data_IF_990471605181
#
_entry.id   IF_990471605181
#
_cell.length_a   1.000
_cell.length_b   1.000
_cell.length_c   1.000
_cell.angle_alpha   90.00
_cell.angle_beta   90.00
_cell.angle_gamma   90.00
#
_symmetry.space_group_name_H-M   'P 1'
#
loop_
_entity.id
_entity.type
_entity.pdbx_description
1 polymer ?
#
# COMPACT_ATOMS: atom_id res chain seq x y z
N UNK A 1 17.57 52.94 68.86
CA UNK A 1 17.70 52.26 68.76
C UNK A 1 16.31 51.52 68.51
N UNK A 2 15.87 50.93 67.30
CA UNK A 2 14.90 50.30 66.72
C UNK A 2 15.01 49.08 66.10
N UNK A 3 14.22 48.10 67.05
CA UNK A 3 14.83 46.86 66.56
C UNK A 3 13.74 46.04 65.67
N UNK A 4 14.20 45.75 64.20
CA UNK A 4 13.34 45.08 63.07
C UNK A 4 13.68 43.81 63.67
N UNK A 5 11.85 43.41 63.92
CA UNK A 5 11.48 41.75 63.93
C UNK A 5 11.11 41.50 62.78
N UNK A 6 12.12 40.41 62.32
CA UNK A 6 11.64 39.72 61.37
C UNK A 6 10.78 38.83 61.13
N UNK A 7 9.50 38.60 60.67
CA UNK A 7 8.72 37.17 60.46
C UNK A 7 9.03 36.83 59.23
N UNK A 8 9.40 35.41 59.82
CA UNK A 8 9.87 34.81 58.52
C UNK A 8 8.27 33.96 58.21
N UNK A 9 7.99 34.01 56.87
CA UNK A 9 6.67 34.00 56.02
C UNK A 9 6.99 32.18 55.59
N UNK A 10 6.71 31.19 56.00
CA UNK A 10 7.00 30.13 55.44
C UNK A 10 5.92 29.42 54.33
N UNK A 11 6.57 30.10 53.26
CA UNK A 11 5.78 29.59 51.92
C UNK A 11 5.51 28.29 52.40
N UNK A 12 4.31 27.89 51.98
CA UNK A 12 3.86 26.62 51.86
C UNK A 12 3.47 26.08 50.06
N UNK A 13 4.76 25.33 49.89
CA UNK A 13 4.49 25.18 48.70
C UNK A 13 3.29 24.42 48.55
N UNK A 14 2.68 25.41 46.85
CA UNK A 14 1.40 24.26 46.55
C UNK A 14 1.14 22.98 46.36
N UNK A 15 0.60 22.20 46.77
CA UNK A 15 0.80 20.89 46.28
C UNK A 15 0.33 20.77 44.87
N UNK A 16 1.45 20.53 43.85
CA UNK A 16 1.25 19.98 42.48
C UNK A 16 0.09 18.97 42.75
N UNK A 17 -0.82 18.73 42.76
CA UNK A 17 -2.18 17.70 42.27
C UNK A 17 -1.43 17.82 40.70
N UNK A 18 -0.66 16.53 40.15
CA UNK A 18 -0.47 16.09 39.37
C UNK A 18 -1.84 15.67 38.67
N UNK A 19 -2.92 16.34 38.63
CA UNK A 19 -4.32 15.56 37.10
C UNK A 19 -2.93 14.71 36.43
N UNK A 20 -3.70 13.23 36.50
CA UNK A 20 -3.11 12.63 35.83
C UNK A 20 -3.82 12.70 34.07
N UNK A 21 -3.11 13.80 33.30
CA UNK A 21 -3.11 14.07 32.49
C UNK A 21 -2.49 13.17 31.12
N UNK A 22 -3.40 12.43 30.24
CA UNK A 22 -2.67 11.83 29.55
C UNK A 22 -1.54 12.66 28.33
N UNK A 23 -0.61 11.46 27.50
CA UNK A 23 0.20 12.07 26.41
C UNK A 23 -0.32 12.14 25.91
N UNK A 24 0.09 13.32 24.89
CA UNK A 24 -0.54 13.52 23.55
C UNK A 24 0.97 13.20 23.07
N UNK A 25 0.22 12.14 21.59
CA UNK A 25 1.50 11.55 21.07
C UNK A 25 1.50 12.24 19.36
N UNK A 26 2.19 12.26 18.94
CA UNK A 26 2.40 12.93 17.66
C UNK A 26 2.64 11.67 16.66
N UNK A 27 1.85 11.96 15.79
CA UNK A 27 1.73 10.92 14.14
C UNK A 27 1.84 11.42 13.13
N UNK A 28 2.97 11.15 12.40
CA UNK A 28 3.12 11.66 11.29
C UNK A 28 3.06 10.64 9.98
N UNK A 29 1.95 11.11 9.06
CA UNK A 29 1.74 10.34 8.23
C UNK A 29 1.88 11.04 6.93
N UNK A 30 1.89 10.37 5.47
CA UNK A 30 1.59 11.26 4.28
C UNK A 30 0.52 11.42 3.61
N UNK A 31 0.32 12.27 2.59
CA UNK A 31 -1.18 12.98 2.44
C UNK A 31 -1.89 11.88 2.14
N UNK A 32 -1.48 10.57 1.72
CA UNK A 32 -2.12 9.18 0.97
C UNK A 32 -3.07 8.97 1.66
N UNK A 33 -2.56 8.51 2.61
CA UNK A 33 -3.31 8.06 4.30
C UNK A 33 -3.73 8.72 5.51
N UNK A 34 -3.67 10.38 4.83
CA UNK A 34 -4.26 11.20 6.23
C UNK A 34 -5.42 10.95 6.99
N UNK A 35 -6.25 10.39 5.83
CA UNK A 35 -7.99 10.63 6.40
C UNK A 35 -7.85 9.72 7.08
N UNK A 36 -7.41 8.14 6.97
CA UNK A 36 -7.56 6.84 7.53
C UNK A 36 -6.65 6.94 9.10
N UNK A 37 -5.59 8.05 8.90
CA UNK A 37 -4.66 7.74 10.34
C UNK A 37 -5.36 9.31 11.20
N UNK A 38 -6.23 9.84 10.47
CA UNK A 38 -6.69 10.80 11.19
C UNK A 38 -8.02 10.35 11.78
N UNK A 39 -9.14 9.31 11.29
CA UNK A 39 -9.78 8.44 11.91
C UNK A 39 -9.73 7.34 12.93
N UNK A 40 -8.69 6.96 12.29
CA UNK A 40 -7.62 6.23 13.93
C UNK A 40 -7.63 7.18 15.22
N UNK A 41 -6.87 8.34 14.81
CA UNK A 41 -6.73 9.02 16.09
C UNK A 41 -8.13 9.65 17.00
N UNK A 42 -8.97 9.88 15.66
CA UNK A 42 -10.13 10.60 16.54
C UNK A 42 -10.89 9.28 17.17
N UNK A 43 -11.50 8.36 16.79
CA UNK A 43 -11.67 7.24 17.65
C UNK A 43 -10.98 6.88 18.44
N UNK A 44 -9.37 6.86 18.63
CA UNK A 44 -8.90 6.27 20.09
C UNK A 44 -8.78 7.39 20.60
N UNK A 45 -8.82 8.53 20.49
CA UNK A 45 -8.80 9.82 20.87
C UNK A 45 -10.40 9.98 21.86
N UNK A 46 -11.58 9.33 21.29
CA UNK A 46 -13.10 9.48 21.96
C UNK A 46 -12.78 8.83 23.30
N UNK A 47 -11.86 7.64 23.32
CA UNK A 47 -12.50 6.26 24.31
C UNK A 47 -11.06 6.21 25.32
N UNK A 48 -10.20 7.33 24.88
CA UNK A 48 -9.01 7.00 26.21
C UNK A 48 -8.19 8.17 26.41
N UNK A 49 -7.39 8.07 27.49
CA UNK A 49 -7.14 9.08 28.28
C UNK A 49 -5.98 9.73 26.99
N UNK A 50 -5.14 8.90 26.66
CA UNK A 50 -3.82 9.67 25.76
C UNK A 50 -4.44 9.79 24.41
N UNK A 51 -3.45 10.86 23.78
CA UNK A 51 -4.55 11.54 22.89
C UNK A 51 -3.07 11.36 21.56
N UNK A 52 -3.59 11.17 20.61
CA UNK A 52 -3.03 11.44 19.03
C UNK A 52 -3.03 12.71 18.03
N UNK A 53 -2.24 12.66 17.81
CA UNK A 53 -2.29 14.24 17.00
C UNK A 53 -1.54 13.45 15.33
N UNK A 54 -2.22 14.01 15.17
CA UNK A 54 -1.74 14.07 13.23
C UNK A 54 -1.28 14.91 12.49
N UNK A 55 -0.12 14.70 11.90
CA UNK A 55 0.62 15.64 11.07
C UNK A 55 0.71 14.59 9.49
N UNK A 56 -0.23 15.10 8.42
CA UNK A 56 0.29 14.98 7.11
C UNK A 56 1.36 15.66 5.94
N UNK A 57 1.68 15.08 5.72
CA UNK A 57 2.99 15.55 4.56
C UNK A 57 2.67 15.00 3.18
N UNK A 58 2.70 15.99 2.27
CA UNK A 58 3.01 15.48 0.72
C UNK A 58 3.82 14.57 0.53
N UNK A 59 3.45 13.46 -0.25
CA UNK A 59 3.93 12.17 -0.56
C UNK A 59 5.44 12.19 -0.62
N UNK A 60 5.68 13.48 -1.53
CA UNK A 60 6.87 13.40 -2.53
C UNK A 60 7.82 13.68 -1.27
N UNK A 61 7.66 15.02 -0.54
CA UNK A 61 8.27 14.93 0.58
C UNK A 61 8.37 14.29 1.66
N UNK A 62 7.80 13.71 2.21
CA UNK A 62 7.38 13.11 3.03
C UNK A 62 9.09 12.25 3.73
N UNK A 63 9.44 11.29 2.78
CA UNK A 63 11.17 10.83 3.05
C UNK A 63 12.07 11.40 3.41
N UNK A 64 11.90 12.66 2.96
CA UNK A 64 13.38 13.87 3.14
C UNK A 64 12.75 14.53 4.55
N UNK A 65 11.48 14.55 4.47
CA UNK A 65 11.36 15.05 6.03
C UNK A 65 11.47 14.17 7.43
N UNK A 66 11.14 12.54 6.72
CA UNK A 66 11.78 11.58 7.98
C UNK A 66 13.30 11.50 7.85
N UNK A 67 13.95 11.58 6.64
CA UNK A 67 15.71 11.62 6.98
C UNK A 67 16.06 12.96 8.13
N UNK A 68 15.67 14.64 7.50
CA UNK A 68 16.06 15.09 8.00
C UNK A 68 15.86 14.75 10.18
N UNK A 69 14.59 14.38 10.24
CA UNK A 69 14.21 14.41 11.82
C UNK A 69 14.90 13.75 12.35
N UNK A 70 15.47 12.30 11.45
CA UNK A 70 15.92 11.36 11.91
C UNK A 70 17.28 11.64 12.51
N UNK A 71 17.94 12.30 11.46
CA UNK A 71 19.71 13.46 11.65
C UNK A 71 19.35 14.20 12.71
N UNK A 72 17.94 14.80 13.05
CA UNK A 72 17.93 15.65 14.02
C UNK A 72 17.89 15.08 15.53
N UNK A 73 17.43 13.54 15.50
CA UNK A 73 17.14 12.93 16.69
C UNK A 73 15.68 13.78 17.32
N UNK A 74 14.76 13.79 16.33
CA UNK A 74 13.50 14.56 16.69
C UNK A 74 12.26 13.89 15.63
N UNK A 75 12.01 12.79 15.85
CA UNK A 75 11.83 11.47 15.08
C UNK A 75 10.27 11.99 15.83
N UNK A 76 9.00 11.98 15.08
CA UNK A 76 7.75 11.71 15.91
C UNK A 76 7.41 10.16 17.00
N UNK A 77 6.80 10.57 18.30
CA UNK A 77 5.64 9.33 18.65
C UNK A 77 5.65 8.25 17.66
N UNK A 78 5.36 8.30 16.80
CA UNK A 78 4.48 7.24 15.58
C UNK A 78 4.96 7.84 14.59
N UNK A 79 5.47 6.87 13.48
CA UNK A 79 5.29 7.33 12.17
C UNK A 79 4.56 6.07 11.34
N UNK A 80 3.86 6.73 10.10
CA UNK A 80 3.41 5.68 9.33
C UNK A 80 4.11 5.86 7.66
N UNK A 81 4.66 4.83 7.52
CA UNK A 81 5.02 4.82 5.45
C UNK A 81 4.35 4.46 4.87
N UNK A 82 4.98 4.46 3.48
CA UNK A 82 4.90 3.40 2.51
C UNK A 82 5.46 2.04 3.22
N UNK A 83 4.94 0.89 2.75
CA UNK A 83 5.31 -0.45 3.18
C UNK A 83 6.36 -0.98 2.42
N UNK A 84 6.48 -0.40 1.19
CA UNK A 84 7.67 -0.80 1.03
C UNK A 84 9.41 -0.09 1.05
N UNK A 85 8.78 0.89 1.91
CA UNK A 85 9.64 1.46 2.48
C UNK A 85 9.88 0.85 4.00
N UNK A 86 9.60 0.10 4.49
CA UNK A 86 9.52 -0.23 5.89
C UNK A 86 11.19 -1.03 6.28
N UNK A 87 11.25 -1.94 4.83
CA UNK A 87 12.65 -2.42 4.88
C UNK A 87 14.14 -1.71 5.25
N UNK A 88 13.95 -0.50 4.57
CA UNK A 88 15.23 0.17 4.73
C UNK A 88 14.59 1.18 6.09
N UNK A 89 13.78 1.73 6.54
CA UNK A 89 13.59 2.85 7.82
C UNK A 89 13.77 1.41 9.45
N UNK A 90 13.53 0.35 9.11
CA UNK A 90 14.00 -1.14 9.86
C UNK A 90 15.04 -1.36 10.34
N UNK A 91 15.81 -1.37 9.42
CA UNK A 91 17.51 -1.45 8.57
C UNK A 91 18.26 -0.37 9.29
N UNK A 92 17.52 1.10 9.16
CA UNK A 92 18.64 2.04 9.71
C UNK A 92 17.77 2.63 11.01
N UNK A 93 17.34 1.43 11.81
CA UNK A 93 16.52 1.45 12.98
C UNK A 93 16.02 3.04 13.44
N UNK A 94 15.02 3.84 12.52
CA UNK A 94 14.38 4.77 12.68
C UNK A 94 12.64 4.23 13.54
N UNK A 95 12.87 3.14 13.57
CA UNK A 95 11.85 2.49 14.22
C UNK A 95 12.07 1.93 15.63
N UNK A 96 11.72 1.63 16.75
CA UNK A 96 11.71 1.21 17.92
C UNK A 96 11.80 -0.39 18.02
N UNK A 97 12.46 -1.15 18.17
CA UNK A 97 12.27 -2.69 18.71
C UNK A 97 10.76 -3.18 19.25
N UNK A 98 9.79 -3.50 18.22
CA UNK A 98 8.58 -4.02 18.87
C UNK A 98 8.64 -5.69 19.28
N UNK A 99 9.79 -6.25 19.00
CA UNK A 99 9.42 -7.99 18.65
C UNK A 99 8.29 -8.86 19.82
N UNK A 100 9.43 -8.37 21.19
CA UNK A 100 8.91 -9.04 22.35
C UNK A 100 7.20 -9.03 22.95
N UNK A 101 6.72 -7.12 22.38
CA UNK A 101 5.14 -6.76 22.56
C UNK A 101 4.43 -7.22 21.19
N UNK A 102 5.16 -7.28 20.31
CA UNK A 102 4.11 -7.97 18.96
C UNK A 102 3.66 -9.39 19.20
N UNK A 103 4.92 -9.97 19.62
CA UNK A 103 4.94 -11.73 20.16
C UNK A 103 3.50 -11.76 20.94
N UNK A 104 3.43 -10.92 21.57
CA UNK A 104 2.31 -10.97 23.04
C UNK A 104 1.17 -10.48 22.59
N UNK A 105 0.66 -10.37 20.99
CA UNK A 105 0.10 -9.91 20.45
C UNK A 105 -1.20 -11.69 20.74
N UNK A 106 -2.52 -11.16 20.74
CA UNK A 106 -3.45 -12.26 20.86
C UNK A 106 -3.80 -12.16 19.06
N UNK A 107 -3.51 -11.16 18.29
CA UNK A 107 -4.07 -11.20 16.83
C UNK A 107 -2.45 -10.93 16.18
N UNK A 108 -1.53 -11.43 16.42
CA UNK A 108 -0.22 -11.35 15.51
C UNK A 108 -0.47 -12.21 14.23
N UNK A 109 -0.76 -13.24 14.53
CA UNK A 109 -0.42 -14.27 13.19
C UNK A 109 -2.06 -14.21 12.32
N UNK A 110 -2.70 -12.91 12.58
CA UNK A 110 -3.91 -12.73 11.78
C UNK A 110 -3.60 -11.07 10.93
N UNK A 111 -2.72 -10.29 11.07
CA UNK A 111 -2.53 -9.21 10.61
C UNK A 111 -1.94 -9.38 9.30
N UNK A 112 -1.57 -8.77 8.50
CA UNK A 112 -1.21 -8.45 7.56
C UNK A 112 0.07 -8.97 6.72
N UNK A 113 0.28 -9.96 6.62
CA UNK A 113 1.84 -11.23 6.38
C UNK A 113 2.85 -10.38 5.35
N UNK A 114 2.67 -10.05 4.84
CA UNK A 114 3.41 -9.15 3.75
C UNK A 114 3.91 -7.85 4.38
N UNK A 115 3.13 -7.39 5.27
CA UNK A 115 3.76 -5.79 5.95
C UNK A 115 4.28 -6.11 7.23
N UNK A 116 4.10 -7.57 8.01
CA UNK A 116 4.74 -8.00 8.99
C UNK A 116 6.15 -8.24 8.54
N UNK A 117 6.08 -9.03 7.29
CA UNK A 117 7.45 -9.08 6.64
C UNK A 117 8.04 -8.04 6.29
N UNK A 118 7.87 -6.99 6.06
CA UNK A 118 8.46 -6.04 5.47
C UNK A 118 8.61 -4.77 6.16
N UNK A 119 7.97 -5.12 7.91
CA UNK A 119 8.57 -4.56 9.45
C UNK A 119 9.59 -5.42 9.91
N UNK A 120 9.79 -6.18 9.66
CA UNK A 120 10.99 -7.44 10.18
C UNK A 120 12.14 -7.19 9.64
N UNK A 121 13.49 -7.13 10.19
CA UNK A 121 14.62 -6.73 9.99
C UNK A 121 15.39 -7.39 10.70
N UNK A 122 16.36 -8.46 10.35
CA UNK A 122 17.28 -9.29 11.04
C UNK A 122 16.42 -10.05 12.22
N UNK A 123 15.20 -10.95 11.99
CA UNK A 123 14.49 -11.32 12.50
C UNK A 123 13.35 -10.59 13.90
N UNK A 124 13.64 -9.31 14.06
CA UNK A 124 13.19 -8.82 14.85
C UNK A 124 11.53 -7.74 14.37
N UNK A 125 10.69 -7.34 15.41
CA UNK A 125 9.86 -7.05 14.56
C UNK A 125 9.92 -5.22 15.03
N UNK A 126 9.46 -4.39 13.94
CA UNK A 126 9.66 -2.80 13.90
C UNK A 126 8.66 -1.89 13.85
N UNK A 127 7.86 -2.45 13.05
CA UNK A 127 6.45 -2.13 13.03
C UNK A 127 5.42 -3.19 12.11
N UNK A 128 4.05 -2.52 12.63
CA UNK A 128 2.50 -2.71 12.59
C UNK A 128 1.92 -2.95 11.07
N UNK A 129 0.90 -3.32 10.59
CA UNK A 129 0.28 -2.78 9.34
C UNK A 129 -0.67 -1.32 9.87
N UNK A 130 -0.86 -0.31 8.99
CA UNK A 130 -0.87 0.48 9.62
C UNK A 130 -2.64 0.85 8.25
N UNK A 131 -2.27 0.94 7.40
CA UNK A 131 -3.64 1.18 5.98
C UNK A 131 -3.12 -0.25 4.94
N UNK A 132 -3.45 -1.07 4.24
CA UNK A 132 -3.89 -1.79 3.39
C UNK A 132 -4.47 -1.73 2.11
N UNK A 133 -4.05 -1.21 0.71
CA UNK A 133 -4.45 -0.80 -0.30
C UNK A 133 -4.03 -2.46 -1.37
N UNK A 134 -5.11 -2.89 -1.75
CA UNK A 134 -4.85 -3.89 -3.29
C UNK A 134 -4.82 -3.48 -4.20
N UNK A 135 -3.98 -4.42 -5.18
CA UNK A 135 -4.19 -4.38 -6.35
C UNK A 135 -5.44 -5.49 -7.00
N UNK A 136 -6.22 -5.21 -7.59
CA UNK A 136 -7.70 -5.88 -8.02
C UNK A 136 -7.61 -5.49 -9.76
N UNK A 137 -8.44 -6.78 -9.85
CA UNK A 137 -9.11 -6.59 -11.64
C UNK A 137 -10.46 -5.53 -11.24
N UNK A 138 -10.47 -4.21 -12.28
CA UNK A 138 -11.77 -3.91 -12.29
C UNK A 138 -12.35 -3.45 -13.62
N UNK A 139 -13.74 -4.09 -13.99
CA UNK A 139 -14.13 -3.96 -15.00
C UNK A 139 -15.35 -3.98 -14.82
N UNK A 140 -15.51 -3.07 -16.43
CA UNK A 140 -16.99 -2.93 -16.78
C UNK A 140 -17.97 -3.02 -17.02
N UNK A 141 -19.31 -3.65 -16.20
CA UNK A 141 -19.92 -4.71 -16.47
C UNK A 141 -21.31 -4.41 -17.72
N UNK A 142 -21.07 -3.04 -17.42
CA UNK A 142 -21.94 -2.80 -19.01
C UNK A 142 -21.30 -2.75 -20.40
N UNK A 143 -20.02 -2.59 -20.40
CA UNK A 143 -19.43 -2.76 -21.34
C UNK A 143 -19.10 -4.67 -21.94
N UNK A 144 -19.28 -4.87 -20.38
CA UNK A 144 -19.42 -6.48 -20.73
C UNK A 144 -20.71 -6.85 -21.37
N UNK A 145 -21.72 -6.84 -20.71
CA UNK A 145 -23.40 -6.98 -21.35
C UNK A 145 -23.21 -6.56 -22.72
N UNK A 146 -22.82 -5.67 -23.35
CA UNK A 146 -22.39 -4.85 -24.40
C UNK A 146 -21.41 -5.63 -25.73
N UNK A 147 -20.77 -6.47 -24.73
CA UNK A 147 -19.75 -7.02 -25.71
C UNK A 147 -20.06 -8.35 -25.48
N UNK A 148 -21.12 -9.13 -25.24
CA UNK A 148 -21.44 -10.09 -24.99
C UNK A 148 -21.01 -11.36 -24.28
N UNK A 149 -20.25 -10.37 -22.76
CA UNK A 149 -19.84 -11.17 -21.79
C UNK A 149 -20.67 -11.13 -20.67
N UNK A 150 -20.44 -12.22 -19.79
CA UNK A 150 -21.04 -12.26 -18.81
C UNK A 150 -20.56 -11.22 -17.69
N UNK A 151 -21.32 -10.22 -17.51
CA UNK A 151 -20.84 -9.36 -15.86
C UNK A 151 -20.81 -9.83 -14.49
N UNK A 152 -21.18 -11.72 -14.67
CA UNK A 152 -20.72 -11.98 -13.20
C UNK A 152 -19.42 -12.84 -13.34
N UNK A 153 -19.00 -12.92 -14.24
CA UNK A 153 -18.14 -14.50 -15.02
C UNK A 153 -16.93 -13.22 -15.12
N UNK A 154 -15.60 -12.87 -14.37
CA UNK A 154 -14.68 -12.34 -14.51
C UNK A 154 -13.47 -13.31 -15.10
N UNK A 155 -12.83 -12.57 -15.73
CA UNK A 155 -11.41 -13.53 -16.24
C UNK A 155 -11.30 -14.20 -15.12
N UNK A 156 -10.46 -15.43 -14.87
CA UNK A 156 -10.02 -16.20 -14.48
C UNK A 156 -8.27 -16.45 -14.23
N UNK A 157 -7.73 -16.26 -15.78
CA UNK A 157 -6.61 -15.82 -15.96
C UNK A 157 -5.96 -14.99 -16.63
N UNK A 158 -4.31 -14.78 -16.99
CA UNK A 158 -4.21 -13.45 -17.92
C UNK A 158 -4.83 -13.66 -19.00
N UNK A 159 -5.04 -14.64 -19.86
CA UNK A 159 -5.04 -14.88 -20.95
C UNK A 159 -6.73 -14.59 -21.37
N UNK A 160 -7.30 -14.98 -20.03
CA UNK A 160 -8.99 -14.71 -20.60
C UNK A 160 -8.99 -13.22 -20.21
N UNK A 161 -8.24 -12.34 -19.07
CA UNK A 161 -7.77 -10.76 -19.48
C UNK A 161 -7.93 -10.82 -20.75
N UNK A 162 -7.18 -10.97 -21.51
CA UNK A 162 -6.80 -10.11 -22.93
C UNK A 162 -8.19 -10.97 -23.83
N UNK A 163 -8.83 -11.90 -23.78
CA UNK A 163 -9.77 -12.23 -24.71
C UNK A 163 -10.86 -11.50 -24.10
N UNK A 164 -11.43 -10.81 -22.61
CA UNK A 164 -12.41 -10.23 -22.38
C UNK A 164 -12.16 -8.55 -22.97
N UNK A 165 -11.13 -8.16 -22.92
CA UNK A 165 -10.55 -6.90 -23.29
C UNK A 165 -10.37 -6.68 -24.60
N UNK A 166 -10.41 -7.74 -25.75
CA UNK A 166 -10.34 -7.49 -27.24
C UNK A 166 -11.80 -7.69 -27.18
N UNK A 167 -12.68 -8.43 -26.85
CA UNK A 167 -13.78 -8.38 -27.06
C UNK A 167 -14.46 -7.08 -26.94
N UNK A 168 -14.31 -6.41 -25.41
CA UNK A 168 -14.66 -4.87 -25.13
C UNK A 168 -14.07 -3.95 -25.98
N UNK A 169 -13.14 -3.82 -26.86
CA UNK A 169 -12.65 -3.04 -27.95
C UNK A 169 -13.56 -3.16 -28.86
N UNK A 170 -13.63 -4.67 -29.19
CA UNK A 170 -14.54 -4.83 -30.61
C UNK A 170 -16.33 -4.00 -30.51
N UNK A 171 -16.58 -3.04 -29.55
CA UNK A 171 -17.28 -2.27 -29.58
C UNK A 171 -16.88 -1.17 -30.22
N UNK A 172 -15.84 -0.79 -30.42
CA UNK A 172 -15.13 0.16 -31.23
C UNK A 172 -15.80 1.70 -30.72
N UNK A 173 -15.72 2.40 -31.37
CA UNK A 173 -15.76 4.39 -31.10
C UNK A 173 -14.63 4.73 -29.84
N UNK A 174 -14.79 5.13 -29.06
CA UNK A 174 -13.55 5.24 -27.79
C UNK A 174 -14.09 4.37 -26.89
N UNK A 175 -14.65 3.21 -27.04
CA UNK A 175 -13.92 2.41 -26.09
C UNK A 175 -12.89 1.35 -26.34
N UNK A 176 -12.38 0.91 -25.45
CA UNK A 176 -11.05 0.37 -25.00
C UNK A 176 -10.77 -0.47 -24.44
N UNK A 177 -10.49 -1.95 -24.50
CA UNK A 177 -10.25 -3.34 -23.91
C UNK A 177 -9.63 -3.12 -22.74
N UNK A 178 -8.54 -2.28 -22.90
CA UNK A 178 -8.11 -2.29 -21.60
C UNK A 178 -7.01 -0.22 -21.11
N UNK A 179 -6.71 -0.40 -20.17
CA UNK A 179 -5.69 1.06 -20.10
C UNK A 179 -4.46 0.32 -18.81
N UNK A 180 -3.36 1.06 -18.91
CA UNK A 180 -2.44 0.79 -17.85
C UNK A 180 -1.87 1.55 -17.94
N UNK A 181 -0.84 1.79 -16.78
CA UNK A 181 0.22 2.72 -16.49
C UNK A 181 1.61 2.72 -17.09
N UNK A 182 1.56 2.84 -18.74
CA UNK A 182 2.90 2.35 -19.18
C UNK A 182 3.98 2.88 -18.93
N UNK A 183 4.04 4.69 -18.06
CA UNK A 183 5.29 5.56 -17.59
C UNK A 183 5.33 5.30 -16.17
N UNK A 184 4.99 4.61 -15.49
CA UNK A 184 5.33 4.67 -13.72
C UNK A 184 5.37 2.90 -13.74
N UNK A 185 6.55 3.06 -13.00
CA UNK A 185 7.15 2.04 -12.25
C UNK A 185 6.76 1.85 -11.35
N UNK A 186 5.73 2.27 -10.25
CA UNK A 186 4.77 2.04 -9.38
C UNK A 186 3.63 1.12 -9.52
N UNK A 187 3.04 1.80 -10.64
CA UNK A 187 1.90 1.43 -11.41
C UNK A 187 1.84 0.22 -11.99
N UNK A 188 3.09 -0.14 -12.68
CA UNK A 188 3.40 -1.35 -13.28
C UNK A 188 3.84 -2.58 -12.13
N UNK A 189 4.37 -2.38 -11.02
CA UNK A 189 4.63 -2.88 -10.43
C UNK A 189 3.83 -3.47 -9.27
N UNK A 190 1.92 -2.62 -8.78
CA UNK A 190 1.24 -2.80 -8.56
C UNK A 190 0.46 -3.71 -8.90
N UNK A 191 0.22 -3.48 -10.60
CA UNK A 191 -0.76 -4.22 -11.17
C UNK A 191 -0.13 -5.47 -12.08
N UNK A 192 0.98 -5.86 -12.93
CA UNK A 192 1.53 -6.58 -13.22
C UNK A 192 2.05 -7.83 -12.24
N UNK A 193 3.05 -7.93 -11.57
CA UNK A 193 4.23 -8.41 -10.55
C UNK A 193 2.41 -8.93 -9.99
N UNK A 194 1.58 -8.97 -9.50
CA UNK A 194 0.54 -9.91 -9.00
C UNK A 194 0.65 -10.94 -9.90
N UNK A 195 0.39 -11.09 -11.41
CA UNK A 195 0.66 -12.05 -12.07
C UNK A 195 1.84 -12.90 -12.40
N UNK A 196 2.63 -12.18 -12.31
CA UNK A 196 4.13 -13.10 -11.83
C UNK A 196 4.19 -14.25 -10.59
N UNK A 197 4.08 -13.72 -10.08
CA UNK A 197 3.28 -14.05 -8.33
C UNK A 197 2.14 -15.22 -8.09
N UNK A 198 1.42 -14.97 -8.90
CA UNK A 198 0.20 -16.34 -9.46
C UNK A 198 0.46 -17.56 -10.06
N UNK A 199 1.68 -17.10 -11.21
CA UNK A 199 2.22 -17.94 -11.85
C UNK A 199 3.43 -18.23 -11.37
N UNK A 200 3.73 -18.16 -9.68
CA UNK A 200 4.29 -19.26 -9.00
C UNK A 200 6.04 -18.53 -9.06
N UNK A 201 6.32 -17.15 -10.10
CA UNK A 201 7.49 -16.27 -10.04
C UNK A 201 7.57 -15.57 -8.91
N UNK A 202 8.82 -14.79 -8.91
CA UNK A 202 8.88 -13.38 -8.20
C UNK A 202 10.32 -12.39 -8.94
N UNK A 203 10.29 -11.00 -8.42
CA UNK A 203 10.93 -10.08 -8.81
C UNK A 203 11.91 -10.12 -8.13
N UNK A 204 12.10 -10.14 -6.90
CA UNK A 204 13.01 -10.75 -5.87
C UNK A 204 13.53 -11.52 -5.19
N UNK A 205 15.14 -12.00 -4.87
CA UNK A 205 15.35 -12.63 -4.20
C UNK A 205 14.79 -12.27 -2.84
N UNK A 206 15.23 -13.75 -1.87
CA UNK A 206 14.16 -13.78 -0.67
C UNK A 206 14.60 -12.47 0.31
N UNK A 207 16.21 -12.04 0.17
CA UNK A 207 16.71 -10.98 0.91
C UNK A 207 16.51 -9.50 0.42
N UNK A 208 16.14 -9.33 -0.94
CA UNK A 208 15.87 -8.12 -1.86
C UNK A 208 16.74 -7.62 -2.11
N UNK A 209 18.01 -8.28 -2.90
CA UNK A 209 19.40 -7.69 -2.87
C UNK A 209 19.27 -8.17 -4.45
N UNK A 210 18.99 -9.02 -5.47
CA UNK A 210 18.85 -9.09 -6.49
C UNK A 210 17.49 -9.69 -6.85
N UNK A 211 17.67 -8.92 -8.23
CA UNK A 211 16.31 -8.98 -8.99
C UNK A 211 16.37 -10.44 -9.74
N UNK A 212 14.71 -10.36 -10.22
CA UNK A 212 14.48 -11.67 -11.01
C UNK A 212 13.73 -11.36 -12.08
N UNK A 213 13.85 -10.71 -12.80
CA UNK A 213 12.62 -9.65 -13.83
C UNK A 213 12.82 -9.66 -14.83
N UNK A 214 13.91 -11.01 -15.31
CA UNK A 214 14.36 -11.12 -16.31
C UNK A 214 13.60 -12.92 -16.48
N UNK A 215 13.06 -13.48 -15.68
CA UNK A 215 12.39 -14.62 -15.84
C UNK A 215 11.03 -14.76 -16.69
N UNK A 216 11.23 -16.20 -17.22
CA UNK A 216 10.18 -16.26 -18.02
C UNK A 216 8.14 -15.74 -17.80
N UNK A 217 8.29 -15.97 -16.40
CA UNK A 217 7.01 -15.51 -15.48
C UNK A 217 6.99 -13.83 -16.08
N UNK A 218 7.74 -13.27 -15.81
CA UNK A 218 7.48 -12.02 -16.44
C UNK A 218 7.57 -11.31 -17.91
N UNK A 219 8.70 -12.48 -18.60
CA UNK A 219 8.38 -12.00 -19.82
C UNK A 219 7.01 -12.56 -20.59
N UNK A 220 6.26 -13.25 -20.04
CA UNK A 220 5.08 -13.91 -20.59
C UNK A 220 4.39 -12.70 -20.18
N UNK A 221 3.86 -11.83 -18.82
CA UNK A 221 3.28 -10.88 -18.62
C UNK A 221 3.50 -9.92 -19.49
N UNK A 222 4.78 -9.13 -19.95
CA UNK A 222 4.96 -7.85 -20.36
C UNK A 222 4.66 -8.69 -21.99
N UNK A 223 5.06 -9.61 -22.99
CA UNK A 223 4.29 -9.98 -24.09
C UNK A 223 2.80 -9.42 -24.03
N UNK A 224 2.11 -10.28 -23.14
CA UNK A 224 0.52 -10.01 -23.36
C UNK A 224 0.07 -8.37 -23.20
N UNK A 225 0.74 -7.64 -22.22
CA UNK A 225 0.07 -6.33 -22.07
C UNK A 225 0.69 -5.60 -23.75
N UNK A 226 1.84 -5.75 -23.70
CA UNK A 226 2.65 -5.32 -25.38
C UNK A 226 1.35 -5.74 -26.39
N UNK A 227 1.30 -7.59 -26.53
CA UNK A 227 0.53 -7.57 -27.38
C UNK A 227 -1.19 -6.53 -27.28
N UNK A 228 -1.52 -6.56 -26.40
CA UNK A 228 -2.86 -5.85 -26.39
C UNK A 228 -2.38 -4.52 -26.35
N UNK A 229 -1.36 -3.98 -26.48
CA UNK A 229 -1.09 -2.60 -27.12
C UNK A 229 -1.09 -2.17 -28.42
N UNK A 230 0.29 -3.00 -29.01
CA UNK A 230 0.11 -3.02 -30.42
C UNK A 230 -0.96 -3.57 -31.13
N UNK A 231 -1.78 -4.37 -30.77
CA UNK A 231 -3.63 -4.62 -31.38
C UNK A 231 -4.40 -3.01 -31.23
N UNK A 232 -3.79 -2.26 -30.28
CA UNK A 232 -4.95 -1.42 -30.32
C UNK A 232 -5.72 -1.75 -29.17
N UNK A 233 -6.02 -2.38 -28.82
CA UNK A 233 -6.88 -2.89 -27.72
C UNK A 233 -6.44 -2.35 -26.31
N UNK A 234 -5.44 -2.03 -25.73
CA UNK A 234 -5.11 -1.09 -24.98
C UNK A 234 -5.17 0.46 -25.64
N UNK A 235 -5.63 1.61 -24.38
CA UNK A 235 -5.66 3.02 -25.03
C UNK A 235 -4.43 2.94 -25.26
N UNK A 236 -4.13 3.95 -26.45
CA UNK A 236 -3.01 4.76 -26.81
C UNK A 236 -2.17 5.39 -25.70
N UNK A 237 -3.38 6.62 -25.03
CA UNK A 237 -3.00 6.95 -23.41
C UNK A 237 -2.04 6.04 -22.28
N UNK A 238 -2.16 5.12 -22.50
CA UNK A 238 -1.52 3.83 -21.65
C UNK A 238 0.03 3.79 -21.92
N UNK A 239 0.64 4.31 -22.56
CA UNK A 239 1.80 4.53 -23.30
C UNK A 239 2.35 5.79 -22.12
N UNK A 240 1.86 6.36 -21.83
CA UNK A 240 2.65 7.65 -21.60
C UNK A 240 1.73 8.32 -19.97
N UNK A 241 1.10 7.18 -19.63
CA UNK A 241 0.27 7.50 -18.21
C UNK A 241 1.37 7.18 -17.08
N UNK A 242 1.52 8.32 -16.59
CA UNK A 242 2.44 8.20 -15.17
C UNK A 242 1.95 8.60 -13.98
N UNK A 243 0.20 7.73 -13.50
CA UNK A 243 -0.35 7.79 -12.67
C UNK A 243 -1.56 9.16 -12.36
N UNK A 244 -0.90 10.16 -12.44
CA UNK A 244 -2.04 10.99 -11.91
C UNK A 244 -3.78 10.94 -12.81
N UNK A 245 -3.51 10.15 -14.32
CA UNK A 245 -4.61 10.61 -14.99
C UNK A 245 -5.29 9.04 -14.79
N UNK A 246 -4.67 8.07 -14.52
CA UNK A 246 -5.07 6.67 -14.55
C UNK A 246 -6.49 6.50 -13.95
N UNK A 247 -7.43 6.85 -12.87
CA UNK A 247 -8.23 6.87 -11.74
C UNK A 247 -9.02 7.48 -13.04
N UNK A 248 -9.47 8.18 -13.72
CA UNK A 248 -10.44 9.08 -14.83
C UNK A 248 -10.33 8.35 -15.64
N UNK A 249 -9.01 7.44 -16.40
CA UNK A 249 -9.49 6.87 -17.60
C UNK A 249 -10.54 6.01 -16.70
N UNK A 250 -10.57 5.40 -15.78
CA UNK A 250 -11.51 4.04 -15.28
C UNK A 250 -12.63 5.01 -15.21
N UNK A 251 -12.91 5.91 -14.86
CA UNK A 251 -14.11 7.03 -14.34
C UNK A 251 -14.83 7.03 -15.47
N UNK A 252 -14.07 7.34 -16.62
CA UNK A 252 -14.97 7.76 -18.06
C UNK A 252 -15.32 7.00 -18.63
N UNK A 253 -16.22 5.02 -17.81
CA UNK A 253 -16.57 4.74 -18.41
C UNK A 253 -16.44 4.05 -19.71
N UNK A 254 -15.27 4.36 -20.57
CA UNK A 254 -14.59 3.43 -21.59
C UNK A 254 -13.66 2.90 -21.67
N UNK A 255 -13.31 2.08 -20.20
CA UNK A 255 -12.48 0.97 -20.23
C UNK A 255 -13.29 -0.13 -19.91
N UNK A 256 -12.98 -0.82 -20.77
CA UNK A 256 -13.57 -2.61 -20.24
C UNK A 256 -12.95 -3.03 -19.15
N UNK A 257 -12.29 -3.76 -18.81
CA UNK A 257 -11.47 -4.20 -17.43
C UNK A 257 -9.74 -3.69 -17.26
N UNK A 258 -9.42 -2.89 -16.29
CA UNK A 258 -8.24 -2.67 -16.03
C UNK A 258 -7.67 -3.04 -14.58
N UNK A 259 -6.33 -3.37 -14.60
CA UNK A 259 -5.77 -3.38 -12.85
C UNK A 259 -5.84 -2.12 -12.27
N UNK A 260 -6.20 -2.43 -11.26
CA UNK A 260 -5.95 -0.56 -10.10
C UNK A 260 -6.43 -0.95 -8.62
N UNK A 261 -6.24 0.03 -7.88
CA UNK A 261 -6.49 0.00 -6.59
C UNK A 261 -7.54 -0.26 -6.22
N UNK A 262 -8.13 -1.41 -5.22
CA UNK A 262 -9.48 -1.93 -4.73
C UNK A 262 -9.87 -0.11 -4.08
N UNK A 263 -9.09 0.63 -3.46
CA UNK A 263 -9.94 1.86 -3.18
C UNK A 263 -10.22 2.63 -4.14
N UNK A 264 -10.47 2.39 -5.12
CA UNK A 264 -10.47 3.56 -5.98
C UNK A 264 -12.51 2.77 -6.58
N UNK A 265 -12.61 1.83 -6.24
CA UNK A 265 -14.57 1.58 -6.53
C UNK A 265 -15.38 2.20 -6.43
N UNK A 266 -15.39 3.22 -5.14
CA UNK A 266 -16.49 4.15 -4.86
C UNK A 266 -16.67 5.38 -5.91
N UNK A 267 -15.18 5.42 -6.21
CA UNK A 267 -14.81 6.65 -6.71
C UNK A 267 -15.28 6.39 -8.12
N UNK A 268 -15.02 5.19 -8.28
CA UNK A 268 -15.59 4.98 -10.48
C UNK A 268 -16.85 4.71 -9.93
N UNK A 269 -17.82 4.53 -9.41
CA UNK A 269 -19.23 4.37 -9.20
C UNK A 269 -20.38 5.56 -9.02
N UNK A 270 -19.39 6.83 -8.57
CA UNK A 270 -19.42 7.65 -8.45
C UNK A 270 -19.70 8.53 -9.86
N UNK A 271 -19.12 7.84 -10.53
CA UNK A 271 -19.07 8.61 -12.42
C UNK A 271 -20.37 7.60 -12.78
N UNK A 272 -21.10 7.00 -11.78
CA UNK A 272 -22.05 6.26 -13.10
C UNK A 272 -22.37 4.95 -13.41
N UNK A 273 -20.52 4.29 -13.28
CA UNK A 273 -19.77 3.04 -14.28
C UNK A 273 -20.42 1.82 -12.75
N UNK A 274 -20.94 1.03 -13.68
CA UNK A 274 -21.20 -0.43 -13.11
C UNK A 274 -19.86 -1.64 -12.99
N UNK A 275 -19.19 -1.20 -11.94
CA UNK A 275 -17.51 -2.20 -11.39
C UNK A 275 -17.80 -3.35 -10.65
N UNK A 276 -17.17 -4.56 -11.28
CA UNK A 276 -17.22 -5.43 -11.06
C UNK A 276 -15.53 -5.72 -10.68
N UNK A 277 -15.40 -6.61 -9.58
CA UNK A 277 -13.85 -6.47 -8.67
C UNK A 277 -14.01 -8.38 -9.23
N UNK A 278 -12.43 -8.48 -9.31
CA UNK A 278 -12.07 -9.96 -9.49
C UNK A 278 -10.28 -9.33 -9.11
N UNK A 279 -9.62 -11.38 -8.71
CA UNK A 279 -8.07 -10.79 -8.23
C UNK A 279 -7.50 -11.01 -9.20
N UNK A 280 -6.33 -10.56 -9.33
CA UNK A 280 -5.07 -10.49 -10.61
C UNK A 280 -4.82 -11.81 -10.74
N UNK A 281 -5.22 -12.57 -12.13
CA UNK A 281 -4.59 -13.83 -12.10
C UNK A 281 -2.87 -13.95 -13.07
N UNK A 282 -3.04 -15.53 -12.90
CA UNK A 282 -1.21 -15.71 -13.66
C UNK A 282 -2.08 -16.15 -15.07
N UNK A 283 -0.66 -16.26 -15.91
CA UNK A 283 -0.90 -16.92 -17.47
C UNK A 283 -2.12 -17.78 -17.58
N UNK A 284 -2.14 -18.79 -16.92
CA UNK A 284 -3.07 -19.61 -17.29
C UNK A 284 -3.84 -19.99 -15.89
N UNK A 285 -3.64 -19.25 -14.93
CA UNK A 285 -4.71 -19.45 -13.28
C UNK A 285 -3.71 -18.89 -12.20
N UNK A 286 -4.24 -19.60 -11.64
CA UNK A 286 -3.81 -18.46 -9.97
C UNK A 286 -4.24 -17.40 -9.55
N UNK A 287 -3.90 -17.10 -8.52
CA UNK A 287 -4.41 -15.23 -8.20
C UNK A 287 -3.54 -14.62 -7.25
N UNK A 288 -3.60 -13.62 -6.90
CA UNK A 288 -2.36 -12.64 -6.44
C UNK A 288 -2.85 -11.02 -6.65
N UNK A 289 -2.11 -10.76 -5.44
CA UNK A 289 -2.36 -9.21 -5.45
C UNK A 289 -1.31 -8.57 -4.80
N UNK A 290 -0.53 -7.13 -4.92
CA UNK A 290 -0.09 -6.39 -4.30
C UNK A 290 -0.19 -5.46 -2.95
N UNK A 291 0.03 -6.33 -2.07
CA UNK A 291 -0.15 -5.77 -0.46
C UNK A 291 0.32 -4.04 -0.55
N UNK A 292 -0.43 -3.37 -0.49
CA UNK A 292 0.17 -1.92 -0.71
C UNK A 292 -0.10 -1.10 0.81
N UNK A 293 0.00 0.46 1.15
CA UNK A 293 -0.52 0.83 1.71
C UNK A 293 0.82 1.29 2.83
N UNK A 294 0.55 1.11 3.82
CA UNK A 294 1.54 1.73 5.21
C UNK A 294 1.73 0.71 6.04
N UNK A 295 3.12 0.71 6.43
CA UNK A 295 3.03 0.42 7.85
C UNK A 295 3.85 1.60 8.91
N UNK A 296 2.90 1.47 10.43
CA UNK A 296 3.60 2.32 11.48
C UNK A 296 4.49 1.34 12.61
N UNK A 297 5.42 2.21 12.59
CA UNK A 297 6.23 1.86 13.96
C UNK A 297 6.07 3.17 14.89
N UNK A 298 7.13 2.54 15.62
CA UNK A 298 7.03 4.01 17.20
C UNK A 298 8.62 4.06 16.97
N UNK A 299 8.98 5.94 16.71
CA UNK A 299 9.84 6.49 16.72
C UNK A 299 11.28 6.17 17.49
N UNK A 300 12.15 5.78 16.71
CA UNK A 300 13.23 4.92 18.03
C UNK A 300 13.62 6.37 19.08
N UNK A 301 13.33 7.63 18.68
CA UNK A 301 14.02 9.14 19.82
C UNK A 301 12.60 8.99 21.05
N UNK A 302 11.37 8.32 20.06
CA UNK A 302 10.38 8.90 21.29
C UNK A 302 10.97 8.73 22.63
N UNK A 303 10.17 9.69 23.74
CA UNK A 303 10.17 9.38 25.15
C UNK A 303 8.67 8.46 25.90
N UNK A 304 7.71 8.59 24.63
CA UNK A 304 6.76 7.75 25.19
C UNK A 304 6.13 6.58 24.64
N UNK A 305 7.17 5.37 24.67
CA UNK A 305 6.95 4.39 24.00
C UNK A 305 5.76 4.00 24.42
N UNK A 306 5.60 3.15 26.05
CA UNK A 306 4.28 3.08 26.40
C UNK A 306 3.26 3.13 25.62
N UNK A 307 3.02 4.62 25.90
CA UNK A 307 1.55 5.16 25.23
C UNK A 307 2.02 5.45 23.68
N UNK A 308 2.40 5.00 23.18
CA UNK A 308 2.74 4.65 21.33
C UNK A 308 2.35 3.87 20.92
N UNK A 309 3.08 2.19 22.16
CA UNK A 309 2.59 1.05 21.88
C UNK A 309 0.90 0.83 21.76
N UNK A 310 0.46 1.32 23.11
CA UNK A 310 -0.77 1.03 23.52
C UNK A 310 -1.77 1.64 22.17
N UNK A 311 -1.56 2.52 21.95
CA UNK A 311 -1.87 2.81 19.91
C UNK A 311 -1.85 2.39 19.05
N UNK A 312 -0.65 1.51 18.73
CA UNK A 312 -0.11 1.28 18.38
C UNK A 312 -0.87 -0.74 17.97
N UNK A 313 -0.97 -0.96 18.82
CA UNK A 313 -1.59 -2.01 19.11
C UNK A 313 -3.12 -1.90 19.08
N UNK A 314 -4.00 -1.15 19.81
CA UNK A 314 -5.04 -0.62 19.71
C UNK A 314 -5.54 -0.92 18.10
N UNK A 315 -4.73 -0.13 17.13
CA UNK A 315 -4.91 -0.06 15.90
C UNK A 315 -5.57 -1.43 15.01
N UNK A 316 -5.01 -2.55 15.94
CA UNK A 316 -4.99 -3.97 15.12
C UNK A 316 -6.13 -4.51 15.89
N UNK A 317 -7.27 -4.02 16.72
CA UNK A 317 -8.24 -4.20 17.07
C UNK A 317 -9.23 -4.35 16.56
N UNK A 318 -10.28 -5.35 16.69
CA UNK A 318 -11.61 -5.11 16.06
C UNK A 318 -12.24 -3.83 16.52
N UNK A 319 -12.24 -3.18 17.10
CA UNK A 319 -12.98 -1.94 17.23
C UNK A 319 -12.33 -0.73 15.96
N UNK A 320 -10.76 -0.94 15.69
CA UNK A 320 -10.46 0.40 14.96
C UNK A 320 -10.59 -0.48 13.22
N UNK A 321 -10.15 -1.81 13.27
CA UNK A 321 -10.49 -2.38 11.94
C UNK A 321 -11.67 -2.49 11.57
N UNK A 322 -12.79 -3.07 12.50
CA UNK A 322 -14.25 -3.11 12.22
C UNK A 322 -14.92 -1.53 12.17
N UNK A 323 -14.55 -1.07 12.98
CA UNK A 323 -15.28 -0.04 13.57
C UNK A 323 -14.86 1.30 12.49
N UNK A 324 -13.26 1.18 12.47
CA UNK A 324 -13.06 2.53 11.73
C UNK A 324 -12.71 2.17 10.39
N UNK A 325 -11.88 1.63 9.94
CA UNK A 325 -11.26 1.11 8.79
C UNK A 325 -12.79 0.28 7.64
N UNK A 326 -12.99 -0.83 7.99
CA UNK A 326 -14.28 -1.06 7.65
C UNK A 326 -15.30 -0.37 6.92
N UNK A 327 -15.94 0.01 8.28
CA UNK A 327 -17.03 1.02 8.17
C UNK A 327 -16.40 2.44 7.20
N UNK A 328 -15.00 3.05 7.26
CA UNK A 328 -15.05 3.85 5.83
C UNK A 328 -15.03 3.16 4.64
N UNK A 329 -15.20 1.72 4.39
CA UNK A 329 -14.65 0.84 3.24
C UNK A 329 -13.11 0.41 3.07
N UNK A 330 -12.41 0.70 3.91
CA UNK A 330 -11.11 0.44 3.52
C UNK A 330 -11.08 -1.00 3.82
N UNK A 331 -9.46 -1.80 3.68
CA UNK A 331 -9.23 -2.96 3.63
C UNK A 331 -8.69 -3.09 4.60
N UNK A 332 -9.23 -3.95 5.83
CA UNK A 332 -9.49 -4.57 7.45
C UNK A 332 -7.02 -4.88 7.13
N UNK A 333 -6.27 -4.66 7.65
CA UNK A 333 -5.13 -5.04 7.77
C UNK A 333 -4.86 -6.00 8.63
N UNK A 334 -6.11 -6.97 9.42
CA UNK A 334 -6.28 -7.99 9.62
C UNK A 334 -7.20 -9.42 9.01
N UNK A 335 -6.52 -10.48 8.72
CA UNK A 335 -6.69 -11.60 7.49
C UNK A 335 -8.06 -12.09 7.86
N UNK A 336 -8.24 -12.23 9.07
CA UNK A 336 -9.77 -12.75 9.82
C UNK A 336 -10.74 -11.94 9.49
N UNK A 337 -10.57 -10.71 9.16
CA UNK A 337 -11.84 -9.60 9.04
C UNK A 337 -12.24 -9.25 7.76
N UNK A 338 -11.67 -10.44 6.66
CA UNK A 338 -12.29 -10.67 5.39
C UNK A 338 -14.02 -9.81 5.04
N UNK A 339 -14.22 -11.03 5.61
CA UNK A 339 -15.80 -10.72 5.57
C UNK A 339 -16.26 -9.88 7.29
N UNK A 340 -16.76 -8.77 7.59
CA UNK A 340 -17.80 -7.96 8.39
C UNK A 340 -18.51 -7.50 7.92
N UNK A 341 -18.91 -7.07 9.05
CA UNK A 341 -20.82 -6.45 8.87
C UNK A 341 -20.75 -5.31 7.80
N UNK A 342 -19.52 -4.54 7.49
CA UNK A 342 -19.80 -3.59 6.48
C UNK A 342 -19.14 -4.18 5.04
N UNK A 343 -18.96 -5.04 5.13
CA UNK A 343 -18.14 -5.60 4.03
C UNK A 343 -19.27 -6.55 3.29
N UNK A 344 -19.87 -7.31 4.17
CA UNK A 344 -20.89 -8.08 3.29
C UNK A 344 -22.26 -7.72 2.92
N UNK A 345 -22.31 -6.25 2.85
CA UNK A 345 -23.35 -5.26 2.09
C UNK A 345 -23.05 -5.52 0.79
N UNK A 346 -21.57 -5.50 0.31
CA UNK A 346 -20.87 -5.57 -0.90
C UNK A 346 -20.25 -6.40 -1.21
N UNK A 347 -20.44 -7.87 -2.12
CA UNK A 347 -19.43 -9.18 -2.13
C UNK A 347 -18.10 -8.73 -2.90
N UNK A 348 -17.94 -7.47 -3.24
CA UNK A 348 -16.84 -7.15 -3.75
C UNK A 348 -15.68 -6.30 -3.27
N UNK A 349 -16.10 -6.25 -1.51
CA UNK A 349 -15.38 -5.81 -0.92
C UNK A 349 -14.82 -6.92 -0.36
N UNK A 350 -15.54 -8.04 0.06
CA UNK A 350 -15.26 -9.45 0.77
C UNK A 350 -14.21 -9.85 -0.05
N UNK A 351 -14.57 -9.73 -1.53
CA UNK A 351 -13.37 -10.39 -2.73
C UNK A 351 -12.09 -9.75 -2.43
N UNK A 352 -12.01 -8.30 -2.59
CA UNK A 352 -10.94 -7.47 -2.36
C UNK A 352 -10.28 -8.15 -1.20
N UNK A 353 -10.88 -7.86 0.47
CA UNK A 353 -10.48 -8.22 1.69
C UNK A 353 -10.01 -9.80 1.63
N UNK A 354 -9.94 -10.68 1.22
CA UNK A 354 -9.88 -12.06 1.08
C UNK A 354 -8.32 -11.97 -0.04
N UNK A 355 -8.04 -11.19 -0.23
CA UNK A 355 -6.43 -11.08 -0.92
C UNK A 355 -5.45 -10.55 -0.33
N UNK A 356 -6.22 -9.96 1.28
CA UNK A 356 -4.99 -9.82 2.29
C UNK A 356 -4.34 -10.63 2.05
N UNK A 357 -4.38 -11.96 2.56
CA UNK A 357 -3.67 -13.41 3.18
C UNK A 357 -3.08 -14.07 1.83
N UNK A 358 -3.18 -13.58 0.66
CA UNK A 358 -2.83 -14.71 -0.19
C UNK A 358 -1.90 -13.63 -1.10
N UNK A 359 -1.54 -12.05 -1.03
CA UNK A 359 -0.99 -10.76 -1.46
C UNK A 359 0.52 -10.84 -1.07
N UNK A 360 1.52 -10.13 -1.81
CA UNK A 360 2.64 -9.80 -1.68
C UNK A 360 3.24 -8.49 -1.74
N UNK A 361 4.23 -7.96 -0.63
CA UNK A 361 4.90 -6.95 -0.80
C UNK A 361 5.85 -7.09 -0.99
N UNK A 362 6.48 -6.53 -2.42
CA UNK A 362 8.16 -6.80 -2.07
C UNK A 362 8.98 -6.52 -0.93
N UNK A 363 9.59 -7.09 -0.54
CA UNK A 363 10.98 -6.69 0.42
C UNK A 363 12.60 -6.34 -0.19
N UNK A 364 12.92 -5.06 -0.16
CA UNK A 364 14.06 -4.16 -0.60
C UNK A 364 14.29 -3.15 0.00
N UNK A 365 15.55 -2.70 0.65
CA UNK A 365 16.46 -1.49 1.13
C UNK A 365 16.29 -0.23 0.37
N UNK A 366 17.03 -0.67 -0.68
CA UNK A 366 17.02 0.52 -1.29
C UNK A 366 16.01 0.11 -2.40
N UNK A 367 14.48 -0.23 -2.39
CA UNK A 367 13.23 0.04 -3.06
C UNK A 367 12.98 1.32 -3.83
N UNK A 368 13.22 2.37 -3.38
CA UNK A 368 12.76 3.61 -3.97
C UNK A 368 13.55 3.73 -5.47
N UNK A 369 15.19 3.65 -4.78
CA UNK A 369 15.93 3.99 -6.25
C UNK A 369 16.17 2.99 -7.28
N UNK A 370 15.07 1.80 -6.69
CA UNK A 370 15.67 0.46 -7.07
C UNK A 370 14.15 0.87 -8.49
N UNK A 371 12.97 0.65 -7.94
CA UNK A 371 11.48 0.95 -8.63
C UNK A 371 10.96 1.76 -8.63
N UNK A 372 10.72 2.69 -7.87
CA UNK A 372 9.90 3.87 -7.64
C UNK A 372 10.28 5.14 -8.10
N UNK A 373 11.88 5.38 -7.95
CA UNK A 373 12.43 6.99 -8.67
C UNK A 373 12.15 7.28 -10.27
N UNK A 374 11.61 8.64 -10.36
CA UNK A 374 11.22 8.14 -12.07
C UNK A 374 12.74 8.11 -12.96
N UNK A 375 13.87 7.96 -12.05
CA UNK A 375 14.71 7.71 -13.23
C UNK A 375 15.90 5.69 -12.52
N UNK A 376 14.86 5.57 -12.24
CA UNK A 376 15.13 3.82 -11.67
C UNK A 376 15.35 3.06 -12.75
N UNK A 377 16.13 2.14 -12.76
CA UNK A 377 16.38 1.40 -13.73
C UNK A 377 15.46 0.42 -14.32
N UNK A 378 13.89 -0.35 -13.09
CA UNK A 378 12.97 -0.39 -13.53
C UNK A 378 11.93 0.22 -14.53
N UNK A 379 11.76 1.64 -14.41
CA UNK A 379 11.02 2.61 -15.60
C UNK A 379 11.41 2.01 -16.55
N UNK A 380 12.64 1.99 -16.89
CA UNK A 380 13.54 1.85 -18.35
C UNK A 380 13.39 0.41 -18.57
N UNK A 381 13.56 -0.42 -18.10
CA UNK A 381 13.06 -2.26 -18.17
C UNK A 381 11.57 -2.09 -18.31
N UNK A 382 10.75 -1.59 -18.22
CA UNK A 382 9.31 -1.32 -18.22
C UNK A 382 9.20 -0.82 -19.23
N UNK A 383 9.42 0.53 -19.72
CA UNK A 383 9.18 1.40 -21.13
C UNK A 383 10.04 0.15 -22.44
N UNK A 384 10.71 -0.43 -22.19
CA UNK A 384 12.25 -1.25 -22.88
C UNK A 384 11.00 -2.64 -23.13
N UNK A 385 10.57 -2.83 -22.26
CA UNK A 385 9.58 -3.92 -22.75
C UNK A 385 8.36 -4.16 -23.27
N UNK A 386 7.44 -3.20 -22.76
CA UNK A 386 6.17 -2.98 -23.23
C UNK A 386 6.36 -2.02 -24.41
N UNK A 387 7.33 -1.81 -25.27
CA UNK A 387 7.46 -0.60 -26.39
C UNK A 387 8.31 -0.91 -26.75
N UNK A 388 9.31 -1.45 -26.61
CA UNK A 388 10.67 -1.88 -27.81
C UNK A 388 11.09 -3.01 -27.54
N UNK A 389 12.37 -3.32 -27.76
CA UNK A 389 13.27 -4.85 -27.13
C UNK A 389 12.92 -5.82 -25.88
N UNK A 390 11.73 -6.33 -25.64
CA UNK A 390 11.68 -7.07 -24.16
C UNK A 390 12.62 -7.99 -23.88
N UNK A 391 13.15 -8.53 -24.41
CA UNK A 391 14.52 -9.14 -23.89
C UNK A 391 15.42 -8.99 -23.92
N UNK A 392 15.77 -8.04 -24.32
CA UNK A 392 16.72 -6.94 -23.99
C UNK A 392 16.94 -6.34 -22.89
N UNK A 393 15.71 -5.31 -22.89
CA UNK A 393 14.97 -4.75 -21.58
C UNK A 393 15.18 -5.60 -20.21
N UNK A 394 14.51 -6.41 -20.18
CA UNK A 394 14.59 -7.76 -19.28
C UNK A 394 15.80 -7.85 -18.80
N UNK A 395 16.81 -8.40 -19.67
CA UNK A 395 18.07 -9.18 -19.56
C UNK A 395 18.80 -7.81 -18.79
N UNK A 396 18.81 -6.39 -19.87
CA UNK A 396 19.70 -5.63 -18.86
C UNK A 396 18.95 -4.89 -17.91
N UNK A 397 18.00 -5.43 -17.66
CA UNK A 397 16.77 -4.47 -16.23
C UNK A 397 17.27 -5.46 -15.17
N UNK A 398 17.61 -6.27 -15.82
CA UNK A 398 17.85 -7.50 -13.97
C UNK A 398 19.26 -7.12 -13.28
N UNK A 399 19.94 -6.83 -14.31
CA UNK A 399 21.61 -6.42 -14.02
C UNK A 399 21.60 -4.91 -13.40
N UNK A 400 20.80 -4.18 -14.14
CA UNK A 400 20.76 -2.64 -13.47
C UNK A 400 19.86 -2.57 -12.16
N UNK A 401 19.14 -3.31 -12.36
CA UNK A 401 18.25 -3.35 -10.65
C UNK A 401 18.51 -3.68 -9.78
N UNK A 402 19.78 -5.08 -10.09
CA UNK A 402 20.21 -5.55 -8.89
C UNK A 402 21.46 -5.28 -8.48
N UNK A 403 22.27 -4.28 -9.40
CA UNK A 403 23.02 -3.62 -8.88
C UNK A 403 22.59 -2.13 -8.32
N UNK A 404 21.44 -1.76 -8.44
CA UNK A 404 20.80 -0.48 -7.95
C UNK A 404 20.52 -0.95 -6.47
N UNK A 405 19.98 -2.13 -6.09
CA UNK A 405 19.16 -3.20 -4.67
C UNK A 405 20.42 -3.36 -3.81
N UNK A 406 21.98 -3.39 -4.06
CA UNK A 406 23.05 -3.65 -3.70
C UNK A 406 23.84 -2.54 -3.14
N UNK A 407 23.35 -1.46 -3.47
CA UNK A 407 23.92 0.13 -2.95
C UNK A 407 23.41 0.99 -1.93
N UNK A 408 22.36 0.19 -1.49
CA UNK A 408 21.31 0.42 -0.24
C UNK A 408 21.36 0.00 1.09
#
# INVERSE_FOLDING_TARGET
>A
MAVLALTAAACAAPDAGGGDEGVVLTLWTRAATEAVSKAYADAYNATHRDRVEVTAYPNEEYPAKLASAAGAKALPDLFAADVVFAPQYASQGLWADVTDRFAALDVKDRVAPSHVRAGTWEGRNFALPHTVDLSVLLYNKDLYRKAGLDPERPPRTLREYAEHARKVDALGGDVHGTYFGGNCGGCVEFTMWPSVWADGGDVLDAEGQEATVDSPEMADVFALYRSLYEEGVAAPASKDEAGPTWLGALQSGNVGIAPGPSVWLDAIEAKGVDVGVAPISGLDGGESTFVGGDAMGIGATTGHEDAAWEFLAWTTSDEAQVGVVAKGKGVPTRTDLAENEHAEADPRLVTANSLVAKGRTPYARNFNASFNDPQSPWLRTVRGALFGDAALALADGDEAITKSLRQG
#
